data_IF_082360376911
#
_entry.id   IF_082360376911
#
_cell.length_a   1.000
_cell.length_b   1.000
_cell.length_c   1.000
_cell.angle_alpha   90.00
_cell.angle_beta   90.00
_cell.angle_gamma   90.00
#
_symmetry.space_group_name_H-M   'P 1'
#
loop_
_entity.id
_entity.type
_entity.pdbx_description
1 polymer ?
#
# COMPACT_ATOMS: atom_id res chain seq x y z
N UNK A 1 -7.06 -9.93 11.14
CA UNK A 1 -8.21 -8.76 12.06
C UNK A 1 -7.39 -7.73 12.85
N UNK A 2 -7.08 -6.55 12.44
CA UNK A 2 -6.60 -5.79 13.13
C UNK A 2 -7.26 -4.47 13.44
N UNK A 3 -7.52 -4.87 14.90
CA UNK A 3 -8.32 -4.11 15.89
C UNK A 3 -8.22 -2.99 16.47
N UNK A 4 -8.97 -1.84 15.71
CA UNK A 4 -9.00 -0.35 15.99
C UNK A 4 -9.16 -0.55 17.28
N UNK A 5 -8.84 -0.93 17.97
CA UNK A 5 -9.06 -0.25 19.27
C UNK A 5 -8.53 1.30 19.98
N UNK A 6 -9.05 2.69 19.40
CA UNK A 6 -9.12 3.87 19.53
C UNK A 6 -10.46 4.71 19.13
N UNK A 7 -10.66 5.52 20.42
CA UNK A 7 -11.43 6.27 19.80
C UNK A 7 -11.62 7.64 18.93
N UNK A 8 -11.25 7.15 17.71
CA UNK A 8 -10.93 8.13 16.68
C UNK A 8 -12.30 8.59 15.83
N UNK A 9 -13.31 9.22 16.69
CA UNK A 9 -14.10 10.33 16.30
C UNK A 9 -13.79 11.54 15.36
N UNK A 10 -13.29 11.08 14.27
CA UNK A 10 -12.89 12.42 13.23
C UNK A 10 -12.27 11.66 12.38
N UNK A 11 -12.49 12.34 10.78
CA UNK A 11 -11.31 12.00 9.74
C UNK A 11 -10.23 12.63 9.63
N UNK A 12 -8.64 11.26 10.19
CA UNK A 12 -7.33 11.95 10.52
C UNK A 12 -7.19 12.19 8.93
N UNK A 13 -6.87 12.90 8.47
CA UNK A 13 -6.35 13.52 7.12
C UNK A 13 -4.40 13.76 7.34
N UNK A 14 -3.65 13.06 6.59
CA UNK A 14 -2.63 13.18 7.11
C UNK A 14 -1.34 13.07 5.55
N UNK A 15 -0.52 13.50 5.62
CA UNK A 15 0.77 13.38 4.34
C UNK A 15 1.20 12.11 4.71
N UNK A 16 0.67 10.70 3.65
CA UNK A 16 1.56 9.87 3.61
C UNK A 16 2.45 9.41 2.58
N UNK A 17 3.77 8.86 2.57
CA UNK A 17 4.82 8.19 1.83
C UNK A 17 4.66 7.21 1.19
N UNK A 18 4.58 6.70 -0.16
CA UNK A 18 4.18 5.52 -0.45
C UNK A 18 5.35 5.17 -1.53
N UNK A 19 6.35 4.26 -0.93
CA UNK A 19 7.10 3.34 -2.15
C UNK A 19 6.45 2.28 -2.89
N UNK A 20 6.72 1.44 -3.87
CA UNK A 20 6.17 0.56 -4.46
C UNK A 20 7.42 0.19 -5.52
N UNK A 21 8.09 -1.30 -5.11
CA UNK A 21 9.37 -1.64 -5.61
C UNK A 21 8.62 -3.28 -6.68
N UNK A 22 8.78 -3.68 -7.64
CA UNK A 22 8.17 -4.66 -7.88
C UNK A 22 9.06 -5.23 -9.37
N UNK A 23 8.64 -6.12 -9.59
CA UNK A 23 9.23 -7.64 -10.39
C UNK A 23 7.98 -7.42 -11.68
N UNK A 24 8.17 -7.47 -12.89
CA UNK A 24 7.18 -7.87 -13.48
C UNK A 24 8.09 -9.07 -14.45
N UNK A 25 7.35 -9.75 -14.49
CA UNK A 25 7.85 -11.06 -15.58
C UNK A 25 6.87 -11.59 -16.24
N UNK A 26 7.01 -11.70 -17.78
CA UNK A 26 6.17 -11.23 -18.93
C UNK A 26 6.55 -12.26 -19.78
N UNK A 27 5.39 -13.24 -20.22
CA UNK A 27 5.42 -14.64 -20.98
C UNK A 27 4.25 -14.20 -22.40
N UNK A 28 4.42 -13.78 -23.14
CA UNK A 28 3.31 -13.35 -24.62
C UNK A 28 2.20 -12.40 -23.68
N UNK A 29 1.51 -13.11 -23.53
CA UNK A 29 0.37 -12.33 -23.32
C UNK A 29 -0.07 -12.04 -22.04
N UNK A 30 0.60 -12.95 -20.99
CA UNK A 30 0.30 -13.33 -19.69
C UNK A 30 1.54 -12.73 -18.90
N UNK A 31 1.07 -11.86 -17.77
CA UNK A 31 2.31 -11.13 -16.87
C UNK A 31 1.87 -11.97 -15.48
N UNK A 32 2.83 -11.91 -14.87
CA UNK A 32 3.09 -12.04 -13.18
C UNK A 32 4.11 -10.54 -12.80
N UNK A 33 3.65 -10.20 -11.53
CA UNK A 33 4.03 -9.29 -10.82
C UNK A 33 4.06 -9.40 -9.37
N UNK A 34 4.89 -9.13 -9.03
CA UNK A 34 5.19 -9.30 -7.84
C UNK A 34 6.20 -7.70 -6.80
N UNK A 35 4.99 -7.08 -6.11
CA UNK A 35 5.55 -5.78 -5.70
C UNK A 35 5.41 -5.58 -4.50
N UNK A 36 6.39 -5.06 -3.71
CA UNK A 36 6.75 -4.84 -2.55
C UNK A 36 6.49 -3.13 -2.19
N UNK A 37 5.16 -2.32 -1.54
CA UNK A 37 4.70 -1.78 -0.75
C UNK A 37 5.15 -1.20 0.81
N UNK A 38 5.76 -0.32 0.87
CA UNK A 38 5.46 0.39 1.80
C UNK A 38 5.36 2.09 1.87
N UNK A 39 3.91 1.85 2.83
CA UNK A 39 3.46 3.15 3.24
C UNK A 39 4.09 3.50 4.27
N UNK A 40 4.35 4.79 4.67
CA UNK A 40 4.66 5.65 5.74
C UNK A 40 3.77 6.85 6.31
N UNK A 41 2.57 6.68 6.47
CA UNK A 41 1.38 7.62 7.21
C UNK A 41 2.02 8.19 8.45
N UNK A 42 2.38 8.83 8.46
CA UNK A 42 2.42 10.07 10.17
C UNK A 42 1.21 11.27 9.96
N UNK A 43 0.45 10.29 10.93
CA UNK A 43 -0.76 11.24 11.26
C UNK A 43 -0.78 11.61 12.72
N UNK A 44 -0.88 12.86 12.70
CA UNK A 44 -0.31 14.16 13.92
C UNK A 44 -2.20 13.64 14.47
N UNK A 45 -2.23 13.18 15.36
CA UNK A 45 -3.44 14.03 16.17
C UNK A 45 -3.80 14.73 16.98
N UNK A 46 -4.43 15.64 17.29
CA UNK A 46 -4.49 17.00 17.69
C UNK A 46 -4.27 17.13 19.43
N UNK A 47 -4.21 15.88 19.87
CA UNK A 47 -3.39 15.34 21.42
C UNK A 47 -2.29 15.25 21.10
N UNK A 48 -1.22 15.43 20.06
CA UNK A 48 0.19 14.86 20.28
C UNK A 48 0.69 13.89 20.25
N UNK A 49 0.01 12.77 20.15
CA UNK A 49 -0.07 11.06 19.87
C UNK A 49 0.19 11.01 18.52
N UNK A 50 1.48 10.41 18.04
CA UNK A 50 1.83 10.28 16.92
C UNK A 50 1.27 9.07 16.73
N UNK A 51 0.45 8.81 15.80
CA UNK A 51 -0.38 7.52 15.15
C UNK A 51 0.14 6.82 14.31
N UNK A 52 1.35 5.94 13.89
CA UNK A 52 2.39 5.41 13.04
C UNK A 52 0.97 4.56 12.03
N UNK A 53 0.43 4.64 10.75
CA UNK A 53 -0.41 4.34 10.11
C UNK A 53 0.70 3.63 9.27
N UNK A 54 1.69 3.22 9.48
CA UNK A 54 2.71 2.71 8.37
C UNK A 54 2.20 1.19 7.71
N UNK A 55 2.17 1.08 6.50
CA UNK A 55 2.11 -0.16 6.56
C UNK A 55 3.26 -1.16 5.38
N UNK A 56 3.14 -2.38 5.36
CA UNK A 56 4.18 -2.61 4.67
C UNK A 56 3.28 -4.24 3.92
N UNK A 57 3.42 -4.66 2.31
CA UNK A 57 2.86 -5.24 2.35
C UNK A 57 3.34 -6.19 1.21
N UNK A 58 3.45 -7.57 0.52
CA UNK A 58 3.70 -7.84 -0.44
C UNK A 58 2.77 -7.97 -1.41
N UNK A 59 2.67 -7.85 -2.62
CA UNK A 59 1.12 -7.74 -3.62
C UNK A 59 1.73 -9.09 -4.75
N UNK A 60 0.69 -9.45 -5.37
CA UNK A 60 1.38 -10.46 -6.46
C UNK A 60 0.34 -10.39 -7.31
N UNK A 61 0.28 -10.11 -8.42
CA UNK A 61 -0.77 -10.03 -9.53
C UNK A 61 -0.45 -10.70 -10.79
N UNK A 62 -1.67 -11.49 -11.52
CA UNK A 62 -1.55 -11.69 -12.53
C UNK A 62 -2.05 -10.73 -13.41
N UNK A 63 -1.22 -10.76 -14.34
CA UNK A 63 -1.80 -9.53 -15.99
C UNK A 63 -1.91 -10.01 -17.10
N UNK A 64 -2.84 -9.69 -17.74
CA UNK A 64 -3.28 -10.08 -19.24
C UNK A 64 -3.18 -9.02 -20.15
N UNK A 65 -1.96 -8.89 -21.03
CA UNK A 65 -1.83 -7.91 -22.35
C UNK A 65 -2.55 -8.31 -23.34
N UNK A 66 -3.74 -7.01 -23.63
CA UNK A 66 -4.38 -6.94 -24.91
C UNK A 66 -3.63 -6.17 -25.91
N UNK A 67 -2.62 -7.14 -26.91
CA UNK A 67 -2.25 -6.94 -27.95
C UNK A 67 -1.71 -7.81 -28.71
N UNK A 68 -1.48 -7.76 -30.01
CA UNK A 68 -0.99 -8.90 -31.05
C UNK A 68 0.19 -8.34 -31.13
N UNK A 69 1.01 -9.49 -30.38
CA UNK A 69 2.05 -9.99 -30.87
C UNK A 69 2.66 -9.38 -31.97
#
# INVERSE_FOLDING_TARGET
MHDFSGPIHGIADGLAYQGVLGVLLRADRFGMRVEYMALRARAADNNGERIDASSRGVFVGLSFFFGRT
#
